data_IF_693348541403
#
_entry.id   IF_693348541403
#
_cell.length_a   1.000
_cell.length_b   1.000
_cell.length_c   1.000
_cell.angle_alpha   90.00
_cell.angle_beta   90.00
_cell.angle_gamma   90.00
#
_symmetry.space_group_name_H-M   'P 1'
#
loop_
_entity.id
_entity.type
_entity.pdbx_description
1 polymer ?
#
# COMPACT_ATOMS: atom_id res chain seq x y z
N UNK A 1 80.83 -66.25 -5.15
CA UNK A 1 80.15 -66.95 -5.88
C UNK A 1 78.45 -66.24 -5.32
N UNK A 2 78.24 -66.11 -6.45
CA UNK A 2 76.46 -65.55 -6.63
C UNK A 2 75.95 -65.06 -5.55
N UNK A 3 75.56 -64.35 -5.12
CA UNK A 3 74.65 -63.20 -4.48
C UNK A 3 73.01 -63.37 -5.30
N UNK A 4 71.79 -63.33 -4.78
CA UNK A 4 70.52 -63.02 -5.54
C UNK A 4 70.05 -61.94 -4.55
N UNK A 5 70.08 -60.70 -4.97
CA UNK A 5 69.00 -59.57 -4.57
C UNK A 5 67.63 -59.63 -4.91
N UNK A 6 67.07 -59.93 -3.82
CA UNK A 6 65.67 -59.75 -4.19
C UNK A 6 65.15 -58.25 -3.73
N UNK A 7 64.31 -57.72 -5.29
CA UNK A 7 63.81 -56.53 -5.16
C UNK A 7 62.19 -56.78 -4.56
N UNK A 8 62.24 -55.64 -3.46
CA UNK A 8 61.24 -55.47 -2.80
C UNK A 8 60.34 -54.37 -3.81
N UNK A 9 59.07 -54.80 -4.36
CA UNK A 9 58.18 -53.23 -4.84
C UNK A 9 57.60 -53.28 -3.80
N UNK A 10 57.22 -51.43 -3.91
CA UNK A 10 56.55 -50.54 -2.66
C UNK A 10 55.37 -50.65 -3.26
N UNK A 11 54.50 -50.92 -2.95
CA UNK A 11 52.75 -51.25 -3.58
C UNK A 11 52.95 -49.02 -2.81
N UNK A 12 52.77 -48.63 -4.05
CA UNK A 12 51.95 -47.37 -4.01
C UNK A 12 50.54 -47.29 -3.63
N UNK A 13 49.92 -46.84 -2.54
CA UNK A 13 48.43 -46.63 -1.67
C UNK A 13 48.69 -45.06 -2.17
N UNK A 14 47.96 -45.09 -3.40
CA UNK A 14 47.31 -43.88 -3.90
C UNK A 14 45.94 -43.25 -2.75
N UNK A 15 46.13 -42.74 -1.63
CA UNK A 15 45.07 -42.25 -0.99
C UNK A 15 44.35 -40.58 -1.75
N UNK A 16 43.35 -41.20 -2.47
CA UNK A 16 42.27 -40.01 -3.32
C UNK A 16 41.64 -39.27 -2.12
N UNK A 17 42.48 -38.35 -2.00
CA UNK A 17 41.45 -37.15 -1.05
C UNK A 17 40.06 -36.48 -1.95
N UNK A 18 39.56 -37.12 -1.53
CA UNK A 18 38.00 -36.67 -2.25
C UNK A 18 37.94 -35.04 -1.79
N UNK A 19 38.35 -33.89 -1.88
CA UNK A 19 38.27 -32.80 -1.63
C UNK A 19 36.40 -32.13 -2.05
N UNK A 20 35.71 -32.74 -1.25
CA UNK A 20 34.25 -32.15 -1.18
C UNK A 20 34.64 -30.60 -1.04
N UNK A 21 34.42 -29.85 -2.29
CA UNK A 21 34.28 -28.71 -2.20
C UNK A 21 33.09 -28.14 -1.51
N UNK A 22 32.74 -27.97 -0.74
CA UNK A 22 31.94 -26.97 -0.25
C UNK A 22 31.68 -25.94 -0.47
N UNK A 23 31.00 -25.91 -1.37
CA UNK A 23 30.38 -24.51 -2.55
C UNK A 23 30.23 -23.87 -1.19
N UNK A 24 30.83 -23.18 -0.54
CA UNK A 24 29.80 -21.95 0.67
C UNK A 24 29.74 -21.06 -0.61
N UNK A 25 28.43 -20.75 -0.82
CA UNK A 25 27.33 -19.63 -1.40
C UNK A 25 27.83 -18.70 -1.21
N UNK A 26 28.25 -17.80 -2.17
CA UNK A 26 28.92 -16.35 -1.88
C UNK A 26 27.92 -15.49 -1.33
N UNK A 27 27.88 -14.92 -0.09
CA UNK A 27 26.61 -14.05 0.46
C UNK A 27 26.89 -12.40 -0.77
N UNK A 28 25.12 -12.60 -1.10
CA UNK A 28 24.56 -11.76 -1.88
C UNK A 28 24.37 -10.55 -0.83
N UNK A 29 24.74 -9.70 -2.04
CA UNK A 29 23.87 -8.30 -1.52
C UNK A 29 22.89 -8.07 -2.65
N UNK A 30 21.96 -8.03 -1.95
CA UNK A 30 20.33 -8.14 -2.68
C UNK A 30 19.95 -6.63 -2.45
N UNK A 31 19.13 -6.20 -3.61
CA UNK A 31 19.15 -4.40 -3.19
C UNK A 31 17.49 -4.71 -3.64
N UNK A 32 16.90 -4.07 -2.83
CA UNK A 32 15.22 -4.08 -2.67
C UNK A 32 14.69 -2.38 -3.19
N UNK A 33 13.97 -2.12 -3.86
CA UNK A 33 13.75 -0.96 -4.01
C UNK A 33 12.23 -0.75 -3.25
N UNK A 34 11.73 0.28 -2.42
CA UNK A 34 10.91 0.19 -1.44
C UNK A 34 10.36 1.80 -1.47
N UNK A 35 9.23 1.86 -1.54
CA UNK A 35 8.45 3.14 -0.92
C UNK A 35 8.91 4.22 0.39
N UNK A 36 9.01 5.01 0.13
CA UNK A 36 9.27 6.21 1.78
C UNK A 36 8.21 6.62 2.35
N UNK A 37 7.61 5.86 2.45
CA UNK A 37 6.25 6.71 3.66
C UNK A 37 6.19 6.08 5.09
N UNK A 38 6.16 7.28 6.16
CA UNK A 38 6.08 6.54 7.45
C UNK A 38 7.34 6.54 7.75
N UNK A 39 7.84 5.03 8.38
CA UNK A 39 8.85 4.83 8.99
C UNK A 39 9.53 3.38 7.86
N UNK A 40 8.63 3.03 7.07
CA UNK A 40 8.51 2.10 6.22
C UNK A 40 10.21 1.10 5.64
N UNK A 41 11.09 2.34 5.79
CA UNK A 41 12.60 2.15 5.47
C UNK A 41 13.32 1.41 6.56
N UNK A 42 13.04 2.65 7.93
CA UNK A 42 13.23 1.88 9.03
C UNK A 42 13.17 0.52 9.19
N UNK A 43 11.84 0.47 9.63
CA UNK A 43 11.35 -0.88 9.65
C UNK A 43 11.33 -1.87 8.75
N UNK A 44 11.54 -1.83 7.68
CA UNK A 44 12.78 -2.76 7.00
C UNK A 44 14.20 -3.15 6.83
N UNK A 45 14.47 -1.99 7.94
CA UNK A 45 16.08 -2.43 7.69
C UNK A 45 16.37 -3.10 9.41
N UNK A 46 15.28 -3.20 9.90
CA UNK A 46 15.26 -3.71 11.34
C UNK A 46 14.63 -5.25 10.85
N UNK A 47 13.57 -5.51 10.19
CA UNK A 47 13.06 -6.87 10.27
C UNK A 47 13.75 -7.69 9.39
N UNK A 48 14.43 -7.32 8.86
CA UNK A 48 15.52 -8.29 7.64
C UNK A 48 16.48 -8.51 8.88
N UNK A 49 17.37 -8.24 9.74
CA UNK A 49 18.15 -8.59 10.78
C UNK A 49 18.48 -9.72 10.96
N UNK A 50 17.31 -10.56 11.24
CA UNK A 50 17.40 -12.13 11.13
C UNK A 50 17.77 -12.85 9.99
N UNK A 51 17.06 -12.35 8.83
CA UNK A 51 17.47 -12.61 7.84
C UNK A 51 19.32 -13.04 7.07
N UNK A 52 19.40 -11.61 7.35
CA UNK A 52 20.85 -11.08 7.20
C UNK A 52 21.71 -12.10 7.98
N UNK A 53 21.73 -12.43 9.48
CA UNK A 53 22.15 -13.47 10.15
C UNK A 53 22.05 -15.03 9.82
N UNK A 54 21.20 -15.31 9.53
CA UNK A 54 20.56 -16.49 9.34
C UNK A 54 21.62 -17.02 7.91
N UNK A 55 21.74 -16.14 6.62
CA UNK A 55 21.54 -16.39 5.58
C UNK A 55 23.56 -15.88 5.49
N UNK A 56 23.68 -14.60 5.67
CA UNK A 56 25.03 -14.29 5.43
C UNK A 56 24.59 -13.07 4.52
N UNK A 57 23.85 -13.11 3.72
CA UNK A 57 23.17 -12.13 2.93
C UNK A 57 23.31 -10.80 3.44
N UNK A 58 23.11 -9.67 2.76
CA UNK A 58 22.98 -7.97 3.35
C UNK A 58 21.79 -7.96 2.44
N UNK A 59 21.16 -6.95 2.90
CA UNK A 59 20.43 -5.97 2.21
C UNK A 59 20.21 -4.82 2.00
N UNK A 60 20.55 -4.14 0.66
CA UNK A 60 20.72 -2.82 0.49
C UNK A 60 19.07 -2.30 0.18
N UNK A 61 18.54 -1.24 0.68
CA UNK A 61 16.83 -0.71 0.94
C UNK A 61 17.60 0.69 -0.50
N UNK A 62 17.16 0.93 -1.54
CA UNK A 62 16.74 1.87 -2.59
C UNK A 62 15.79 2.74 -2.23
N UNK A 63 15.44 3.87 -1.37
CA UNK A 63 13.92 4.72 -1.43
C UNK A 63 13.75 5.17 -2.33
N UNK A 64 12.64 5.00 -2.58
CA UNK A 64 11.44 5.54 -3.32
C UNK A 64 10.65 6.66 -3.27
N UNK A 65 10.50 7.61 -4.17
CA UNK A 65 9.46 8.81 -3.84
C UNK A 65 7.86 8.13 -2.78
N UNK A 66 7.46 8.55 -2.27
CA UNK A 66 6.50 8.09 -1.97
C UNK A 66 4.89 8.22 -2.47
N UNK A 67 5.05 9.29 -3.80
CA UNK A 67 4.01 9.05 -5.01
C UNK A 67 3.98 7.38 -5.95
N UNK A 68 3.15 6.66 -5.19
CA UNK A 68 2.71 5.11 -6.20
C UNK A 68 3.29 5.89 -7.66
N UNK A 69 2.34 6.89 -8.33
CA UNK A 69 2.68 6.94 -9.21
C UNK A 69 3.63 7.23 -9.86
N UNK A 70 5.09 7.85 -9.31
CA UNK A 70 6.08 8.49 -9.73
C UNK A 70 7.54 6.51 -9.79
N UNK A 71 6.63 5.84 -8.57
CA UNK A 71 7.35 4.44 -7.94
C UNK A 71 7.29 3.55 -9.64
N UNK A 72 5.71 4.09 -10.16
CA UNK A 72 5.25 2.54 -10.79
C UNK A 72 6.08 3.60 -12.47
N UNK A 73 5.94 4.55 -12.72
CA UNK A 73 6.63 5.47 -13.69
C UNK A 73 8.48 4.69 -13.65
N UNK A 74 9.05 5.27 -12.66
CA UNK A 74 10.51 4.29 -12.67
C UNK A 74 11.01 3.09 -12.88
N UNK A 75 9.68 2.23 -12.09
CA UNK A 75 9.81 0.60 -11.82
C UNK A 75 9.76 0.18 -13.54
N UNK A 76 8.91 1.05 -14.34
CA UNK A 76 8.67 0.28 -16.14
C UNK A 76 9.97 0.69 -16.97
N UNK A 77 10.44 2.05 -16.84
CA UNK A 77 11.59 1.99 -16.93
C UNK A 77 12.57 1.37 -16.98
N UNK A 78 13.35 0.89 -15.54
CA UNK A 78 13.91 0.11 -15.06
C UNK A 78 13.85 -1.50 -15.61
N UNK A 79 12.47 -1.97 -15.36
CA UNK A 79 12.38 -3.20 -15.80
C UNK A 79 12.30 -3.56 -17.67
N UNK A 80 11.52 -2.44 -17.97
CA UNK A 80 12.05 -2.52 -19.60
C UNK A 80 12.86 -2.21 -20.02
N UNK A 81 14.08 -1.66 -19.57
CA UNK A 81 15.79 -1.46 -19.77
C UNK A 81 16.55 -3.04 -19.19
N UNK A 82 15.63 -4.02 -18.72
CA UNK A 82 15.94 -4.95 -17.92
C UNK A 82 17.46 -4.89 -17.04
N UNK A 83 16.99 -3.63 -16.11
CA UNK A 83 17.76 -3.67 -15.04
C UNK A 83 18.05 -4.69 -14.21
N UNK A 84 19.60 -5.31 -13.76
CA UNK A 84 19.97 -6.23 -12.97
C UNK A 84 20.54 -5.81 -11.73
N UNK A 85 20.69 -4.70 -11.61
CA UNK A 85 20.98 -3.98 -10.41
C UNK A 85 20.04 -3.85 -9.43
N UNK A 86 18.51 -4.02 -9.79
CA UNK A 86 17.68 -4.20 -8.54
C UNK A 86 16.87 -5.49 -8.64
N UNK A 87 16.81 -6.69 -7.61
CA UNK A 87 16.57 -7.76 -7.50
C UNK A 87 15.28 -7.68 -6.65
N UNK A 88 15.01 -7.08 -5.69
CA UNK A 88 13.21 -7.37 -5.24
C UNK A 88 12.61 -5.48 -5.63
N UNK A 89 11.43 -5.59 -5.90
CA UNK A 89 10.91 -4.75 -6.00
C UNK A 89 9.34 -4.97 -5.31
N UNK A 90 9.40 -3.68 -4.23
CA UNK A 90 7.75 -3.31 -3.44
C UNK A 90 6.77 -2.63 -4.36
N UNK A 91 6.10 -3.23 -4.53
CA UNK A 91 4.89 -3.12 -5.97
C UNK A 91 3.41 -3.38 -4.68
N UNK A 92 2.72 -2.40 -5.31
CA UNK A 92 1.25 -2.01 -4.58
C UNK A 92 0.23 -3.09 -4.94
N UNK A 93 -0.73 -3.12 -4.67
CA UNK A 93 -1.75 -4.44 -5.12
C UNK A 93 -2.22 -4.47 -6.44
N UNK A 94 -2.11 -3.36 -7.53
CA UNK A 94 -2.23 -3.37 -8.45
C UNK A 94 -1.76 -3.75 -9.69
N UNK A 95 -0.48 -4.00 -9.13
CA UNK A 95 0.91 -3.82 -10.48
C UNK A 95 0.56 -5.34 -10.79
N UNK A 96 1.07 -5.87 -10.31
CA UNK A 96 0.61 -7.75 -10.70
C UNK A 96 0.16 -7.71 -12.24
N UNK A 97 -1.14 -7.33 -12.84
CA UNK A 97 -1.39 -7.57 -13.89
C UNK A 97 -0.55 -6.61 -14.97
N UNK A 98 -0.15 -5.82 -14.46
CA UNK A 98 0.90 -4.95 -15.21
C UNK A 98 2.64 -5.18 -15.24
N UNK A 99 2.79 -5.85 -14.28
CA UNK A 99 4.25 -6.14 -14.61
C UNK A 99 4.79 -7.46 -14.32
N UNK A 100 3.88 -8.63 -14.45
CA UNK A 100 4.04 -9.90 -14.25
C UNK A 100 5.13 -10.65 -15.25
N UNK A 101 5.29 -9.75 -16.45
CA UNK A 101 6.11 -10.53 -17.37
C UNK A 101 8.06 -10.24 -16.86
N UNK A 102 8.02 -9.18 -15.90
CA UNK A 102 9.19 -8.90 -15.44
C UNK A 102 9.95 -9.37 -14.31
N UNK A 103 8.81 -10.36 -13.68
CA UNK A 103 9.23 -10.68 -12.36
C UNK A 103 9.44 -12.19 -12.23
N UNK A 104 9.80 -13.19 -11.43
CA UNK A 104 9.61 -14.31 -11.31
C UNK A 104 8.73 -14.74 -10.85
N UNK A 105 8.17 -16.36 -11.41
CA UNK A 105 7.10 -16.71 -11.08
C UNK A 105 7.11 -17.51 -9.50
N UNK A 106 6.82 -16.92 -8.87
CA UNK A 106 7.13 -17.82 -6.95
C UNK A 106 6.30 -18.92 -6.68
N UNK A 107 5.21 -19.21 -7.61
CA UNK A 107 4.50 -20.40 -7.21
C UNK A 107 5.35 -21.83 -6.64
N UNK A 108 6.27 -21.72 -7.60
CA UNK A 108 7.22 -23.42 -7.03
C UNK A 108 7.73 -22.77 -6.05
N UNK A 109 7.69 -21.79 -5.08
CA UNK A 109 8.78 -21.46 -3.86
C UNK A 109 7.73 -21.24 -2.96
N UNK A 110 6.44 -21.02 -2.83
CA UNK A 110 5.98 -20.85 -1.71
C UNK A 110 4.59 -21.43 -0.86
N UNK A 111 4.40 -22.77 -2.04
CA UNK A 111 3.79 -23.34 -1.67
C UNK A 111 3.29 -23.63 0.63
N UNK A 112 4.42 -23.09 0.95
CA UNK A 112 4.34 -23.53 2.10
C UNK A 112 3.88 -22.59 2.82
N UNK A 113 3.40 -21.08 2.32
CA UNK A 113 3.24 -20.30 3.07
C UNK A 113 2.20 -19.10 2.83
N UNK A 114 1.83 -20.21 1.49
CA UNK A 114 0.74 -19.16 0.40
C UNK A 114 -0.96 -19.29 1.10
N UNK A 115 -1.21 -20.67 1.88
CA UNK A 115 -2.56 -21.06 2.80
C UNK A 115 -2.24 -20.25 3.84
N UNK A 116 -1.61 -19.22 4.26
CA UNK A 116 -1.83 -18.88 5.78
C UNK A 116 -1.93 -16.95 5.46
N UNK A 117 -2.00 -16.72 4.17
CA UNK A 117 -2.71 -15.52 3.76
C UNK A 117 -3.68 -15.54 3.38
N UNK A 118 -4.87 -14.24 3.39
CA UNK A 118 -6.17 -14.23 2.39
C UNK A 118 -6.09 -14.54 0.95
N UNK A 119 -7.11 -15.53 0.91
CA UNK A 119 -6.93 -16.13 -0.20
C UNK A 119 -7.00 -15.40 -1.36
N UNK A 120 -7.98 -14.11 -1.33
CA UNK A 120 -8.03 -12.56 -2.24
C UNK A 120 -6.98 -12.01 -2.57
N UNK A 121 -5.93 -12.11 -1.38
CA UNK A 121 -4.56 -11.24 -1.62
C UNK A 121 -3.80 -11.94 -2.34
N UNK A 122 -3.90 -13.03 -2.27
CA UNK A 122 -3.07 -14.67 -3.32
C UNK A 122 -3.66 -13.90 -4.67
N UNK A 123 -4.65 -14.20 -4.47
CA UNK A 123 -5.59 -13.93 -5.92
C UNK A 123 -4.80 -12.98 -6.40
N UNK A 124 -5.05 -11.44 -6.10
CA UNK A 124 -5.27 -10.37 -6.66
C UNK A 124 -3.40 -10.22 -6.78
N UNK A 125 -2.48 -11.10 -6.72
CA UNK A 125 -0.76 -11.15 -6.93
C UNK A 125 -0.96 -12.45 -7.93
N UNK A 126 -1.93 -13.24 -8.09
CA UNK A 126 -1.78 -14.12 -9.40
C UNK A 126 -2.41 -13.47 -10.40
N UNK A 127 -1.08 -13.88 -11.64
CA UNK A 127 -1.78 -13.36 -13.20
C UNK A 127 -1.40 -14.82 -14.46
N UNK A 128 -2.10 -15.21 -15.09
CA UNK A 128 -2.52 -15.89 -15.52
C UNK A 128 -1.90 -17.54 -15.20
N UNK A 129 -2.09 -17.55 -13.50
CA UNK A 129 -1.84 -18.70 -12.86
C UNK A 129 -0.13 -18.64 -12.09
N UNK A 130 0.21 -17.67 -11.91
CA UNK A 130 1.96 -17.29 -11.54
C UNK A 130 1.48 -16.45 -10.70
N UNK A 131 2.11 -16.80 -9.08
CA UNK A 131 2.42 -16.17 -8.08
C UNK A 131 3.23 -15.32 -8.41
N UNK A 132 2.84 -13.55 -9.10
CA UNK A 132 3.97 -12.73 -9.13
C UNK A 132 5.10 -12.04 -8.07
N UNK A 133 3.62 -11.94 -6.60
CA UNK A 133 4.59 -11.19 -5.56
C UNK A 133 4.14 -11.66 -4.39
N UNK A 134 4.35 -11.75 -3.36
CA UNK A 134 4.12 -12.08 -2.13
C UNK A 134 3.82 -10.73 -1.49
N UNK A 135 2.71 -10.82 -0.83
CA UNK A 135 2.09 -9.38 0.45
C UNK A 135 2.85 -9.98 1.51
N UNK A 136 3.18 -8.52 2.22
CA UNK A 136 4.05 -8.23 2.92
C UNK A 136 2.76 -6.90 4.21
N UNK A 137 2.60 -6.50 3.41
CA UNK A 137 0.40 -6.18 4.78
C UNK A 137 -0.36 -5.67 3.31
N UNK A 138 -1.41 -5.62 4.26
CA UNK A 138 -2.98 -4.64 3.53
C UNK A 138 -2.84 -4.02 4.22
N UNK A 139 -4.22 -2.59 3.24
CA UNK A 139 -4.36 -1.51 3.41
C UNK A 139 -6.21 -1.18 3.59
N UNK A 140 -6.37 -0.67 4.23
CA UNK A 140 -8.03 0.21 4.17
C UNK A 140 -7.80 1.12 4.83
N UNK A 141 -8.41 2.05 4.48
CA UNK A 141 -7.98 3.60 4.65
C UNK A 141 -9.07 3.97 5.92
N UNK A 142 -8.40 5.11 6.70
CA UNK A 142 -9.81 5.14 8.04
C UNK A 142 -9.89 6.34 7.88
N UNK A 143 -11.01 6.92 8.69
CA UNK A 143 -11.01 8.16 9.19
C UNK A 143 -10.47 8.65 10.53
N UNK A 144 -9.61 9.21 10.86
CA UNK A 144 -8.92 9.49 11.80
C UNK A 144 -9.34 10.67 12.37
N UNK A 145 -10.22 10.53 13.55
CA UNK A 145 -10.68 12.00 14.53
C UNK A 145 -10.00 12.52 15.84
N UNK A 146 -10.32 13.73 16.26
CA UNK A 146 -9.52 14.03 17.63
C UNK A 146 -10.84 13.84 18.27
N UNK A 147 -10.46 13.17 19.05
CA UNK A 147 -11.49 12.44 20.34
C UNK A 147 -11.61 13.33 21.14
N UNK A 148 -10.41 13.75 21.87
CA UNK A 148 -10.57 14.99 22.63
C UNK A 148 -11.80 16.11 22.14
N UNK A 149 -11.49 16.75 20.79
CA UNK A 149 -12.43 17.91 20.67
C UNK A 149 -13.82 17.37 20.31
N UNK A 150 -13.77 16.16 19.61
CA UNK A 150 -15.09 15.42 19.99
C UNK A 150 -15.62 15.84 21.06
N UNK A 151 -15.12 15.41 22.22
CA UNK A 151 -15.48 15.57 23.59
C UNK A 151 -15.43 16.56 23.91
N UNK A 152 -14.72 17.40 23.54
CA UNK A 152 -14.78 19.31 24.33
C UNK A 152 -16.15 19.67 23.47
N UNK A 153 -16.22 19.38 22.23
CA UNK A 153 -17.46 20.27 22.16
C UNK A 153 -19.13 19.13 21.80
N UNK A 154 -18.69 17.84 22.40
CA UNK A 154 -20.21 17.14 22.38
C UNK A 154 -20.46 17.32 20.75
N UNK A 155 -19.24 16.43 20.27
CA UNK A 155 -19.73 15.68 18.82
C UNK A 155 -19.70 14.22 18.89
N UNK A 156 -20.13 13.39 17.96
CA UNK A 156 -19.80 12.39 17.65
C UNK A 156 -19.00 11.87 16.51
N UNK A 157 -18.66 10.98 16.32
CA UNK A 157 -18.05 10.72 15.29
C UNK A 157 -18.79 10.48 14.16
N UNK A 158 -18.54 10.94 12.75
CA UNK A 158 -19.75 11.00 11.94
C UNK A 158 -19.58 9.63 11.02
N UNK A 159 -21.06 9.66 10.73
CA UNK A 159 -21.35 8.22 9.82
C UNK A 159 -21.62 9.04 8.49
N UNK A 160 -21.86 10.13 8.39
CA UNK A 160 -21.64 10.61 6.79
C UNK A 160 -21.21 11.52 6.28
N UNK A 161 -20.75 12.01 5.33
CA UNK A 161 -20.23 12.70 4.72
C UNK A 161 -20.85 14.32 5.42
N UNK A 162 -21.88 14.35 5.31
CA UNK A 162 -22.69 15.65 5.37
C UNK A 162 -22.14 15.60 6.80
N UNK A 163 -22.25 14.71 7.82
CA UNK A 163 -22.17 14.87 9.19
C UNK A 163 -20.53 15.51 9.76
N UNK A 164 -19.87 14.63 8.65
CA UNK A 164 -18.29 14.90 9.09
C UNK A 164 -18.37 16.67 8.35
N UNK A 165 -18.95 17.11 7.45
CA UNK A 165 -19.04 18.61 7.11
C UNK A 165 -18.95 19.39 7.80
N UNK A 166 -20.26 19.15 8.54
CA UNK A 166 -20.99 20.16 9.63
C UNK A 166 -19.98 19.94 11.25
N UNK A 167 -19.63 18.62 11.33
CA UNK A 167 -18.82 18.73 12.78
C UNK A 167 -17.80 19.36 12.77
N UNK A 168 -16.93 18.85 11.62
CA UNK A 168 -15.64 19.68 11.15
C UNK A 168 -15.65 21.16 10.98
N UNK A 169 -16.52 21.60 10.07
CA UNK A 169 -16.92 23.12 10.06
C UNK A 169 -16.94 23.48 11.57
N UNK A 170 -18.09 23.09 12.55
CA UNK A 170 -18.02 23.76 13.88
C UNK A 170 -16.81 23.82 14.98
N UNK A 171 -16.21 22.20 14.79
CA UNK A 171 -15.05 22.56 15.43
C UNK A 171 -13.89 23.81 15.15
N UNK A 172 -13.92 23.74 13.68
CA UNK A 172 -12.25 24.47 13.09
C UNK A 172 -13.06 25.53 13.36
N UNK A 173 -13.71 26.09 13.42
CA UNK A 173 -14.86 27.78 13.62
C UNK A 173 -14.67 27.88 14.97
N UNK A 174 -14.73 26.64 15.85
CA UNK A 174 -14.58 27.13 17.47
C UNK A 174 -13.10 27.02 18.11
N UNK A 175 -12.80 26.55 17.18
CA UNK A 175 -11.13 26.40 17.44
C UNK A 175 -10.27 27.63 17.21
N UNK A 176 -10.29 28.00 16.60
CA UNK A 176 -10.29 29.24 15.58
C UNK A 176 -10.98 30.55 16.44
N UNK A 177 -11.85 30.82 16.83
CA UNK A 177 -12.21 31.54 17.68
C UNK A 177 -11.51 31.68 19.51
N UNK A 178 -11.12 30.03 19.66
CA UNK A 178 -10.26 29.70 20.79
C UNK A 178 -9.10 30.27 20.94
N UNK A 179 -8.49 30.90 19.39
CA UNK A 179 -6.81 31.17 18.99
C UNK A 179 -6.12 30.13 18.73
N UNK A 180 -6.76 28.96 17.87
CA UNK A 180 -6.23 28.36 17.27
C UNK A 180 -6.15 28.61 15.32
N UNK A 181 -5.82 30.03 14.94
CA UNK A 181 -5.76 30.06 13.72
C UNK A 181 -5.86 29.05 12.51
N UNK A 182 -4.67 28.02 12.77
CA UNK A 182 -4.24 27.46 11.86
C UNK A 182 -5.29 25.61 11.91
N UNK A 183 -6.25 25.99 12.78
CA UNK A 183 -7.38 24.62 12.87
C UNK A 183 -7.84 24.38 11.37
N UNK A 184 -7.59 22.97 11.03
CA UNK A 184 -8.75 22.73 9.56
C UNK A 184 -9.54 21.70 10.28
N UNK A 185 -10.63 21.32 9.35
CA UNK A 185 -11.61 20.72 9.89
C UNK A 185 -11.27 19.17 9.17
N UNK A 186 -10.60 19.01 7.84
CA UNK A 186 -10.85 17.85 7.27
C UNK A 186 -9.25 18.25 6.42
N UNK A 187 -8.39 17.22 6.60
CA UNK A 187 -7.41 16.68 5.41
C UNK A 187 -7.22 15.22 4.81
N UNK A 188 -6.89 15.39 3.68
CA UNK A 188 -6.90 14.39 2.64
C UNK A 188 -5.58 14.22 1.37
N UNK A 189 -5.84 13.29 0.81
CA UNK A 189 -4.71 13.43 -0.57
C UNK A 189 -5.33 13.97 -1.41
N UNK A 190 -5.62 15.17 -1.95
CA UNK A 190 -5.99 15.37 -3.34
C UNK A 190 -4.93 15.98 -4.23
N UNK A 191 -3.39 15.66 -4.22
CA UNK A 191 -2.88 15.48 -5.65
C UNK A 191 -3.17 15.15 -6.14
N UNK A 192 -2.91 15.07 -7.71
CA UNK A 192 -2.87 14.59 -9.12
C UNK A 192 -2.32 13.07 -9.05
N UNK A 193 -2.36 12.14 -8.51
CA UNK A 193 -1.77 10.76 -8.37
C UNK A 193 -2.64 9.96 -8.26
N UNK A 194 -1.95 8.53 -7.77
CA UNK A 194 -2.78 7.22 -7.75
C UNK A 194 -3.52 7.35 -6.41
N UNK A 195 -3.49 8.28 -5.31
CA UNK A 195 -3.57 8.32 -3.96
C UNK A 195 -5.42 8.89 -4.26
N UNK A 196 -5.37 9.80 -5.07
CA UNK A 196 -6.52 10.28 -5.45
C UNK A 196 -7.52 9.71 -6.08
N UNK A 197 -7.07 8.57 -7.02
CA UNK A 197 -8.03 7.75 -6.89
C UNK A 197 -8.77 6.89 -6.17
N UNK A 198 -7.78 6.42 -5.10
CA UNK A 198 -7.91 5.84 -3.79
C UNK A 198 -9.09 6.84 -3.17
N UNK A 199 -8.94 8.20 -2.87
CA UNK A 199 -10.06 8.88 -2.04
C UNK A 199 -11.24 9.00 -2.90
N UNK A 200 -11.09 9.48 -4.17
CA UNK A 200 -12.36 9.62 -5.23
C UNK A 200 -13.16 8.44 -5.37
N UNK A 201 -12.36 7.25 -5.30
CA UNK A 201 -12.99 6.14 -5.85
C UNK A 201 -13.96 5.91 -4.45
N UNK A 202 -13.62 6.13 -3.01
CA UNK A 202 -14.31 6.27 -1.63
C UNK A 202 -15.41 6.85 -1.83
N UNK A 203 -15.60 8.38 -2.28
CA UNK A 203 -16.62 8.94 -2.12
C UNK A 203 -17.45 8.70 -3.34
N UNK A 204 -16.89 8.25 -4.46
CA UNK A 204 -18.01 7.53 -5.65
C UNK A 204 -19.06 6.98 -5.14
N UNK A 205 -18.38 5.26 -4.70
CA UNK A 205 -18.36 4.32 -4.13
C UNK A 205 -19.44 4.34 -3.13
N UNK A 206 -19.41 5.21 -2.29
CA UNK A 206 -20.10 5.61 -0.87
C UNK A 206 -21.48 6.44 -1.49
N UNK A 207 -21.24 6.87 -2.00
CA UNK A 207 -22.65 7.58 -3.43
C UNK A 207 -23.24 6.50 -3.88
N UNK A 208 -23.32 5.38 -3.80
CA UNK A 208 -23.57 4.33 -4.83
C UNK A 208 -23.19 4.51 -6.47
N UNK A 209 -22.54 5.59 -6.91
CA UNK A 209 -21.90 5.48 -8.16
C UNK A 209 -21.09 4.65 -8.68
N UNK A 210 -20.99 3.35 -8.42
CA UNK A 210 -20.29 2.37 -8.97
C UNK A 210 -18.86 2.47 -8.53
N UNK A 211 -18.08 2.11 -9.39
CA UNK A 211 -16.39 1.95 -9.54
C UNK A 211 -15.96 2.32 -10.96
N UNK A 212 -15.00 2.95 -11.04
CA UNK A 212 -14.15 4.03 -12.45
C UNK A 212 -14.97 2.94 -13.73
N UNK A 213 -14.43 1.30 -13.41
CA UNK A 213 -14.68 0.51 -14.52
C UNK A 213 -15.32 -0.86 -13.84
N UNK A 214 -16.74 -1.06 -14.01
CA UNK A 214 -16.71 -2.41 -12.96
C UNK A 214 -16.24 -4.13 -13.24
N UNK A 215 -16.71 -5.00 -12.35
CA UNK A 215 -15.55 -6.22 -12.45
C UNK A 215 -16.08 -7.17 -13.65
N UNK A 216 -17.11 -6.59 -14.58
CA UNK A 216 -17.56 -7.54 -15.93
C UNK A 216 -16.71 -6.37 -17.52
N UNK A 217 -15.81 -5.13 -16.48
CA UNK A 217 -15.18 -4.20 -17.58
C UNK A 217 -15.97 -3.22 -18.47
N UNK A 218 -17.41 -3.04 -17.64
CA UNK A 218 -18.67 -1.55 -18.25
C UNK A 218 -17.58 -0.22 -17.78
N UNK A 219 -17.73 0.53 -18.32
CA UNK A 219 -17.46 1.90 -17.52
C UNK A 219 -18.48 2.32 -16.88
N UNK A 220 -18.75 3.04 -15.51
CA UNK A 220 -19.67 3.19 -14.80
C UNK A 220 -19.94 4.46 -14.34
N UNK A 221 -18.07 5.74 -14.71
CA UNK A 221 -17.76 6.64 -13.84
C UNK A 221 -18.80 7.58 -14.06
N UNK A 222 -19.69 7.59 -15.18
CA UNK A 222 -20.17 9.14 -15.75
C UNK A 222 -21.59 8.62 -15.33
N UNK A 223 -22.02 9.25 -13.98
CA UNK A 223 -23.36 9.18 -13.50
C UNK A 223 -23.66 10.26 -12.45
N UNK A 224 -25.37 10.24 -12.03
CA UNK A 224 -25.32 11.43 -11.21
C UNK A 224 -24.96 11.54 -9.46
N UNK A 225 -24.70 10.24 -9.12
CA UNK A 225 -24.03 9.91 -8.41
C UNK A 225 -22.42 10.30 -7.86
N UNK A 226 -21.92 10.15 -9.16
CA UNK A 226 -20.65 10.21 -8.86
C UNK A 226 -19.97 12.11 -9.06
N UNK A 227 -21.07 11.85 -9.90
CA UNK A 227 -21.33 13.67 -9.92
C UNK A 227 -22.10 14.45 -8.28
N UNK A 228 -22.71 14.55 -7.94
CA UNK A 228 -22.97 14.45 -6.57
C UNK A 228 -21.39 14.05 -5.31
N UNK A 229 -20.87 13.30 -5.58
CA UNK A 229 -19.81 12.79 -4.66
C UNK A 229 -18.39 14.27 -4.67
N UNK A 230 -17.90 14.06 -6.27
CA UNK A 230 -17.24 14.90 -6.29
C UNK A 230 -17.02 16.45 -6.56
N UNK A 231 -18.91 17.22 -6.05
CA UNK A 231 -19.63 17.97 -5.90
C UNK A 231 -19.26 18.68 -4.29
N UNK A 232 -19.54 17.33 -3.36
CA UNK A 232 -19.62 17.66 -2.18
C UNK A 232 -17.76 17.67 -1.74
N UNK A 233 -17.11 17.02 -2.60
CA UNK A 233 -15.38 16.75 -2.20
C UNK A 233 -14.47 18.42 -2.78
N UNK A 234 -15.22 18.94 -3.45
CA UNK A 234 -15.08 20.08 -4.32
C UNK A 234 -15.50 21.20 -3.07
N UNK A 235 -16.54 21.24 -2.49
CA UNK A 235 -17.26 21.74 -1.63
C UNK A 235 -16.17 22.18 0.22
N UNK A 236 -15.20 21.32 -0.18
CA UNK A 236 -14.66 21.15 1.30
C UNK A 236 -13.30 22.02 0.84
N UNK A 237 -12.87 22.13 -0.01
CA UNK A 237 -11.41 23.24 -0.62
C UNK A 237 -11.73 24.70 -0.18
N UNK A 238 -11.28 24.41 0.94
CA UNK A 238 -11.21 26.16 1.10
C UNK A 238 -12.34 26.73 1.99
N UNK A 239 -12.93 25.80 2.84
CA UNK A 239 -14.24 25.75 3.48
C UNK A 239 -13.35 25.12 5.04
N UNK A 240 -13.99 23.39 4.55
CA UNK A 240 -13.17 23.09 6.06
C UNK A 240 -12.01 22.14 5.88
N UNK A 241 -11.07 22.29 4.23
CA UNK A 241 -9.91 21.40 3.98
C UNK A 241 -9.14 22.94 3.63
N UNK A 242 -7.69 23.05 3.65
CA UNK A 242 -7.19 23.95 3.21
C UNK A 242 -6.88 23.95 1.55
N UNK A 243 -6.91 25.53 1.08
CA UNK A 243 -6.81 24.99 -0.19
C UNK A 243 -5.20 24.40 -1.13
N UNK A 244 -4.09 23.98 -0.31
CA UNK A 244 -3.28 23.74 -0.47
C UNK A 244 -3.41 21.76 -0.34
N UNK A 245 -4.20 21.32 0.09
CA UNK A 245 -5.46 19.32 0.17
C UNK A 245 -4.78 18.98 -1.12
N UNK A 246 -4.97 20.35 -2.16
CA UNK A 246 -4.78 19.89 -3.87
C UNK A 246 -3.48 19.09 -3.76
N UNK A 247 -2.55 20.13 -3.43
CA UNK A 247 -0.90 19.29 -3.26
C UNK A 247 -0.68 17.66 -2.55
N UNK A 248 -1.46 17.79 -1.60
CA UNK A 248 -1.06 16.89 -0.36
C UNK A 248 -1.15 15.50 -0.80
N UNK A 249 0.08 15.06 -0.31
CA UNK A 249 0.10 12.88 -0.16
C UNK A 249 -0.40 12.89 0.92
N UNK A 250 0.37 11.62 1.32
CA UNK A 250 -0.08 10.88 2.07
C UNK A 250 0.46 11.79 3.55
N UNK A 251 1.92 12.09 3.46
CA UNK A 251 2.53 12.85 4.56
C UNK A 251 2.32 14.11 4.60
N UNK A 252 1.61 14.85 3.71
CA UNK A 252 1.52 16.26 3.86
C UNK A 252 0.14 16.68 4.41
N UNK A 253 -0.67 15.48 4.15
CA UNK A 253 -1.99 15.57 5.25
C UNK A 253 -1.80 14.84 6.63
N UNK A 254 -0.62 13.79 6.85
CA UNK A 254 -0.66 13.21 8.11
C UNK A 254 0.05 14.44 9.00
N UNK A 255 1.36 15.08 8.37
CA UNK A 255 1.56 16.36 9.16
C UNK A 255 0.65 17.63 9.61
N UNK A 256 0.03 17.53 8.95
CA UNK A 256 -1.29 18.79 9.67
C UNK A 256 -1.99 18.69 10.33
N UNK A 257 -2.47 17.06 10.53
CA UNK A 257 -2.82 16.40 11.06
C UNK A 257 -2.57 16.47 12.67
N UNK A 258 -0.81 15.38 12.62
CA UNK A 258 0.04 14.85 13.45
C UNK A 258 0.33 16.12 14.32
N UNK A 259 0.75 17.54 13.74
CA UNK A 259 0.76 18.81 15.05
C UNK A 259 -0.40 19.24 15.34
N UNK A 260 -1.59 18.54 15.50
CA UNK A 260 -2.97 19.33 16.08
C UNK A 260 -3.62 20.12 15.24
N UNK A 261 -3.30 20.59 13.91
CA UNK A 261 -3.92 21.14 13.60
C UNK A 261 -5.16 21.00 12.36
N UNK A 262 -5.78 19.87 12.94
CA UNK A 262 -6.57 19.10 11.94
C UNK A 262 -7.52 18.11 12.77
N UNK A 263 -9.00 18.26 12.82
CA UNK A 263 -9.77 17.50 13.46
C UNK A 263 -10.17 16.18 12.96
N UNK A 264 -10.16 15.77 11.55
CA UNK A 264 -10.47 14.70 10.97
C UNK A 264 -9.43 14.82 9.99
N UNK A 265 -8.69 13.55 9.63
CA UNK A 265 -7.93 13.22 8.49
C UNK A 265 -8.44 11.68 7.56
N UNK A 266 -8.67 11.76 6.28
CA UNK A 266 -8.24 10.34 5.58
C UNK A 266 -6.92 9.92 5.48
N UNK A 267 -6.15 8.59 6.11
CA UNK A 267 -5.07 8.31 5.78
C UNK A 267 -4.80 6.34 5.89
N UNK A 268 -4.06 6.02 5.70
CA UNK A 268 -3.81 4.60 5.69
C UNK A 268 -3.59 4.04 7.01
N UNK A 269 -3.69 3.05 7.62
CA UNK A 269 -3.55 2.54 9.09
C UNK A 269 -2.45 3.03 9.34
N UNK A 270 -1.09 3.14 8.65
CA UNK A 270 0.33 2.99 9.32
C UNK A 270 0.08 4.77 10.15
N UNK A 271 -0.69 5.37 9.70
CA UNK A 271 -0.75 6.88 10.63
C UNK A 271 -1.00 6.36 12.05
N UNK A 272 -1.70 5.70 12.21
CA UNK A 272 -1.86 5.22 13.77
C UNK A 272 -0.86 5.31 14.37
N UNK A 273 0.11 4.18 14.56
CA UNK A 273 1.47 4.33 15.25
C UNK A 273 2.16 5.76 14.97
N UNK A 274 2.37 6.54 14.21
CA UNK A 274 2.89 7.64 13.93
C UNK A 274 2.20 8.67 15.15
N UNK A 275 0.89 8.79 14.80
CA UNK A 275 0.28 9.76 15.87
C UNK A 275 -0.12 9.48 16.85
N UNK A 276 0.40 8.45 17.91
CA UNK A 276 1.22 7.90 18.89
C UNK A 276 2.11 7.44 19.22
N UNK A 277 3.18 8.06 18.27
CA UNK A 277 4.86 8.77 18.69
C UNK A 277 5.23 9.30 19.75
N UNK A 278 6.24 9.75 20.34
CA UNK A 278 6.44 10.32 21.20
C UNK A 278 6.57 11.88 20.74
N UNK A 279 6.89 12.29 19.87
CA UNK A 279 6.97 13.40 18.69
C UNK A 279 5.24 13.92 18.59
N UNK A 280 4.79 13.27 18.38
CA UNK A 280 3.37 13.68 17.75
C UNK A 280 2.63 14.66 19.03
N UNK A 281 2.22 15.22 18.54
CA UNK A 281 0.94 16.87 19.02
C UNK A 281 0.11 15.82 19.59
N UNK A 282 -0.84 15.11 19.01
CA UNK A 282 -1.86 14.36 19.71
C UNK A 282 -1.90 12.64 20.04
N UNK A 283 -0.88 12.92 20.47
CA UNK A 283 -0.77 11.16 20.91
C UNK A 283 -1.99 10.81 22.15
N UNK A 284 -2.43 9.97 22.03
CA UNK A 284 -3.82 9.25 22.78
C UNK A 284 -4.60 10.50 22.60
N UNK A 285 -5.02 11.55 21.86
CA UNK A 285 -5.98 12.20 21.75
C UNK A 285 -6.76 11.97 20.65
N UNK A 286 -6.82 10.73 19.76
CA UNK A 286 -6.90 10.61 18.52
C UNK A 286 -8.19 9.20 18.56
N UNK A 287 -8.80 9.13 17.80
CA UNK A 287 -9.22 7.26 17.06
C UNK A 287 -9.24 7.46 15.54
N UNK A 288 -9.29 5.79 15.24
CA UNK A 288 -9.94 5.53 13.94
C UNK A 288 -11.31 5.03 13.96
N UNK A 289 -12.07 5.47 12.76
CA UNK A 289 -13.23 5.11 12.18
C UNK A 289 -13.36 4.66 10.92
N UNK A 290 -14.18 3.82 10.43
CA UNK A 290 -14.66 3.63 9.27
C UNK A 290 -14.95 4.63 8.52
N UNK A 291 -14.37 4.97 6.85
CA UNK A 291 -14.70 6.24 6.50
C UNK A 291 -16.28 6.68 6.55
N UNK A 292 -16.92 7.83 5.95
CA UNK A 292 -18.24 8.00 5.97
C UNK A 292 -18.83 7.90 5.21
N UNK A 293 -20.19 7.36 5.09
CA UNK A 293 -21.12 7.16 4.28
C UNK A 293 -21.80 8.40 3.16
N UNK A 294 -21.84 7.96 2.10
CA UNK A 294 -22.49 9.22 1.12
C UNK A 294 -24.37 9.17 1.31
N UNK A 295 -24.37 8.53 0.97
CA UNK A 295 -26.38 8.43 0.49
C UNK A 295 -27.31 7.73 1.79
N UNK A 296 -26.64 7.00 2.39
CA UNK A 296 -26.75 5.82 3.19
C UNK A 296 -25.76 5.50 4.15
N UNK A 297 -26.00 5.82 6.02
CA UNK A 297 -24.89 4.97 7.22
C UNK A 297 -24.53 3.54 6.75
N UNK A 298 -25.26 3.14 6.11
CA UNK A 298 -24.35 1.41 5.81
C UNK A 298 -23.63 1.10 4.69
N UNK A 299 -23.58 2.57 3.85
CA UNK A 299 -23.12 2.20 2.50
C UNK A 299 -21.67 2.93 2.77
N UNK A 300 -20.33 2.66 3.89
CA UNK A 300 -18.85 3.54 3.45
C UNK A 300 -18.27 2.32 2.69
N UNK A 301 -17.54 3.04 2.08
CA UNK A 301 -16.41 2.82 0.86
C UNK A 301 -14.84 2.72 1.13
N UNK A 302 -14.22 1.94 1.59
CA UNK A 302 -12.87 2.34 1.53
C UNK A 302 -11.90 1.55 0.69
N UNK A 303 -10.99 2.36 -0.10
CA UNK A 303 -10.30 1.51 -1.10
C UNK A 303 -9.21 0.30 -0.63
N UNK A 304 -8.88 -0.79 -0.99
CA UNK A 304 -8.15 -1.80 -1.17
C UNK A 304 -6.83 -1.04 -1.35
N UNK A 305 -5.78 -1.66 -0.57
CA UNK A 305 -4.75 -0.85 -0.55
C UNK A 305 -3.63 -2.14 0.00
N UNK A 306 -2.49 -1.81 -0.11
CA UNK A 306 -1.66 -2.83 0.48
C UNK A 306 -0.68 -3.14 -0.61
N UNK A 307 0.60 -3.66 -0.17
CA UNK A 307 1.86 -3.61 -0.87
C UNK A 307 2.77 -4.96 -0.41
N UNK A 308 3.22 -5.66 -1.70
CA UNK A 308 4.35 -6.89 -1.77
C UNK A 308 5.55 -7.06 -2.14
N UNK A 309 6.19 -7.90 -2.38
CA UNK A 309 7.45 -7.86 -2.58
C UNK A 309 7.62 -9.16 -4.10
N UNK A 310 8.21 -8.28 -4.94
CA UNK A 310 8.30 -9.30 -6.33
C UNK A 310 10.27 -9.55 -7.16
N UNK A 311 10.77 -10.54 -7.08
CA UNK A 311 11.42 -10.65 -7.49
C UNK A 311 11.58 -10.62 -8.98
N UNK A 312 12.91 -9.66 -9.68
CA UNK A 312 12.97 -8.76 -10.69
C UNK A 312 13.67 -10.41 -11.55
N UNK A 313 12.78 -10.77 -12.44
CA UNK A 313 13.66 -11.78 -13.49
C UNK A 313 14.76 -11.36 -14.14
N UNK A 314 15.71 -10.25 -13.76
CA UNK A 314 16.75 -9.90 -14.26
C UNK A 314 17.82 -9.81 -13.38
N UNK A 315 17.28 -10.37 -12.09
CA UNK A 315 18.43 -10.30 -10.66
C UNK A 315 19.28 -11.37 -10.99
N UNK A 316 20.57 -10.86 -10.76
CA UNK A 316 21.30 -12.02 -10.41
C UNK A 316 21.44 -12.56 -9.34
N UNK A 317 20.99 -12.40 -8.56
CA UNK A 317 20.84 -13.03 -6.68
C UNK A 317 19.59 -13.43 -6.51
N UNK A 318 18.91 -14.51 -7.31
CA UNK A 318 17.65 -14.81 -7.36
C UNK A 318 17.22 -15.73 -6.32
N UNK A 319 18.01 -16.73 -5.62
CA UNK A 319 18.05 -17.79 -5.06
C UNK A 319 17.94 -16.87 -3.66
N UNK A 320 18.67 -15.91 -3.31
CA UNK A 320 19.05 -14.83 -2.48
C UNK A 320 17.51 -14.18 -1.84
N UNK A 321 17.40 -13.50 -2.98
CA UNK A 321 15.94 -12.57 -3.29
C UNK A 321 14.49 -13.85 -3.25
N UNK A 322 14.49 -14.86 -3.54
CA UNK A 322 13.45 -15.84 -3.35
C UNK A 322 13.34 -16.17 -2.09
N UNK A 323 14.53 -16.11 -0.95
CA UNK A 323 14.36 -16.31 0.25
C UNK A 323 13.73 -14.85 1.20
N UNK A 324 14.89 -13.57 0.93
CA UNK A 324 14.14 -12.25 0.99
C UNK A 324 12.57 -12.62 1.21
N UNK A 325 12.21 -11.98 -0.24
CA UNK A 325 10.36 -12.32 -0.13
C UNK A 325 9.87 -12.79 0.55
N UNK A 326 10.27 -14.41 0.41
CA UNK A 326 9.42 -15.39 1.62
C UNK A 326 9.43 -14.98 2.97
N UNK A 327 11.06 -14.45 3.49
CA UNK A 327 11.06 -13.84 5.13
C UNK A 327 10.10 -12.58 5.37
N UNK A 328 10.15 -11.99 4.03
CA UNK A 328 9.65 -10.83 4.25
C UNK A 328 7.90 -10.51 4.40
N UNK A 329 7.34 -11.93 3.91
CA UNK A 329 6.10 -12.40 4.01
C UNK A 329 6.02 -12.81 5.00
N UNK A 330 6.65 -13.64 5.91
CA UNK A 330 6.68 -14.19 7.22
C UNK A 330 5.63 -13.87 7.75
N UNK A 331 4.90 -14.37 9.14
CA UNK A 331 4.43 -14.22 10.06
C UNK A 331 5.57 -13.61 11.40
N UNK A 332 6.14 -13.93 11.37
CA UNK A 332 7.10 -12.91 12.38
C UNK A 332 7.51 -11.54 11.77
N UNK A 333 7.56 -11.30 10.56
CA UNK A 333 7.76 -9.99 9.99
C UNK A 333 6.42 -9.10 10.08
N UNK A 334 5.57 -9.84 9.72
CA UNK A 334 4.05 -9.32 9.58
C UNK A 334 3.37 -8.87 10.93
N UNK A 335 3.72 -9.95 12.21
CA UNK A 335 3.56 -9.58 13.16
C UNK A 335 4.41 -8.36 13.83
N UNK A 336 5.54 -7.80 13.77
CA UNK A 336 6.37 -6.75 13.67
C UNK A 336 6.11 -6.08 13.15
N UNK A 337 5.41 -5.80 11.95
CA UNK A 337 5.20 -4.68 11.30
C UNK A 337 3.81 -4.41 11.76
N UNK A 338 3.13 -5.44 12.42
CA UNK A 338 1.41 -5.12 13.09
C UNK A 338 1.62 -4.36 14.22
N UNK A 339 2.45 -4.40 15.18
CA UNK A 339 2.99 -3.86 16.41
C UNK A 339 3.71 -2.72 16.66
N UNK A 340 5.39 -2.43 15.42
CA UNK A 340 5.66 -0.87 15.42
C UNK A 340 4.81 0.08 14.17
N UNK A 341 4.09 -0.65 13.58
CA UNK A 341 3.80 0.38 12.28
C UNK A 341 2.32 0.19 11.83
N UNK A 342 1.41 -0.44 12.99
CA UNK A 342 -0.02 -0.67 12.80
C UNK A 342 -0.42 -1.01 10.88
N UNK A 343 0.70 -1.76 10.21
CA UNK A 343 0.16 -2.21 9.02
C UNK A 343 -0.91 -3.53 9.46
N UNK A 344 -1.44 -3.82 8.48
CA UNK A 344 -2.59 -5.04 8.77
C UNK A 344 -2.09 -5.79 8.38
N UNK A 345 -1.94 -7.23 8.68
CA UNK A 345 -1.36 -8.42 8.39
C UNK A 345 -1.88 -8.92 7.27
N UNK A 346 -1.19 -9.74 6.16
CA UNK A 346 -1.91 -10.26 5.32
C UNK A 346 -2.40 -12.23 5.72
N UNK A 347 -1.86 -12.24 6.92
CA UNK A 347 -2.02 -13.77 7.66
C UNK A 347 -2.92 -13.61 8.26
N UNK A 348 -3.64 -14.78 8.39
CA UNK A 348 -5.44 -14.98 8.68
C UNK A 348 -4.93 -15.10 10.39
N UNK A 349 -3.86 -15.86 11.07
CA UNK A 349 -3.61 -16.29 12.57
C UNK A 349 -3.29 -15.00 13.32
N UNK A 350 -3.32 -14.02 12.67
CA UNK A 350 -2.13 -12.60 12.86
C UNK A 350 -3.45 -11.72 13.48
N UNK A 351 -4.85 -11.94 13.19
CA UNK A 351 -5.76 -11.24 13.70
C UNK A 351 -6.48 -11.93 14.92
N UNK A 352 -5.92 -13.34 15.46
CA UNK A 352 -5.95 -13.81 16.48
C UNK A 352 -4.88 -13.69 17.83
N UNK A 353 -4.00 -13.22 16.94
CA UNK A 353 -2.39 -12.78 18.17
C UNK A 353 -2.97 -12.35 19.52
N UNK A 354 -2.60 -12.39 20.50
CA UNK A 354 -2.35 -11.80 21.64
C UNK A 354 -1.75 -10.90 22.13
N UNK A 355 -0.82 -10.48 21.71
CA UNK A 355 0.46 -9.44 21.94
C UNK A 355 -0.88 -8.00 20.55
N UNK A 356 -0.94 -8.63 19.36
CA UNK A 356 -0.86 -7.65 18.67
C UNK A 356 -2.82 -6.89 18.71
N UNK A 357 -4.01 -7.88 19.49
CA UNK A 357 -4.98 -7.50 20.27
C UNK A 357 -4.71 -6.41 21.26
N UNK A 358 -4.09 -7.03 22.17
CA UNK A 358 -3.44 -6.12 23.12
C UNK A 358 -2.79 -4.33 22.97
N UNK A 359 -1.76 -4.43 21.66
CA UNK A 359 -1.08 -3.41 21.36
C UNK A 359 -1.48 -2.89 20.36
N UNK A 360 -2.20 -3.13 19.67
CA UNK A 360 -2.52 -2.32 18.45
C UNK A 360 -4.22 -2.92 18.06
N UNK A 361 -5.11 -2.49 18.75
CA UNK A 361 -6.41 -2.76 18.96
C UNK A 361 -7.02 -2.16 17.18
N UNK A 362 -7.08 -1.44 16.72
CA UNK A 362 -7.44 -0.97 15.51
C UNK A 362 -7.48 -2.17 14.46
N UNK A 363 -6.01 -2.93 14.42
CA UNK A 363 -6.01 -3.97 13.61
C UNK A 363 -7.42 -5.16 13.60
N UNK A 364 -7.46 -5.57 15.30
CA UNK A 364 -8.69 -6.42 15.11
C UNK A 364 -9.86 -5.72 14.15
N UNK A 365 -10.24 -4.30 14.57
CA UNK A 365 -11.14 -3.28 14.15
C UNK A 365 -11.27 -3.16 13.08
N UNK A 366 -10.24 -3.58 12.34
CA UNK A 366 -10.21 -3.23 10.55
C UNK A 366 -10.05 -4.31 9.75
N UNK A 367 -10.16 -5.68 10.29
CA UNK A 367 -10.38 -6.87 9.87
C UNK A 367 -11.45 -6.83 9.03
N UNK A 368 -13.05 -6.12 9.26
CA UNK A 368 -13.85 -6.34 8.18
C UNK A 368 -13.87 -4.82 7.24
N UNK A 369 -13.42 -3.95 7.56
CA UNK A 369 -12.62 -3.08 7.03
C UNK A 369 -12.27 -3.32 5.55
N UNK A 370 -11.46 -4.34 5.78
CA UNK A 370 -10.19 -4.41 4.31
C UNK A 370 -11.18 -5.25 3.76
N UNK A 371 -11.43 -6.61 4.64
CA UNK A 371 -12.11 -7.59 3.67
C UNK A 371 -13.24 -7.06 2.66
N UNK A 372 -14.29 -6.37 3.35
CA UNK A 372 -14.86 -5.19 2.57
C UNK A 372 -14.51 -4.64 1.54
N UNK A 373 -13.19 -4.36 1.45
CA UNK A 373 -12.58 -3.15 0.69
C UNK A 373 -12.67 -3.28 -0.74
N UNK A 374 -13.16 -2.09 -1.22
CA UNK A 374 -13.34 -1.45 -2.67
C UNK A 374 -11.63 -1.85 -3.48
N UNK A 375 -11.77 -3.18 -4.35
CA UNK A 375 -10.70 -2.68 -5.16
C UNK A 375 -10.77 -1.37 -6.40
N UNK A 376 -9.47 -1.19 -6.48
CA UNK A 376 -9.35 -0.30 -7.71
C UNK A 376 -9.11 -1.61 -8.74
N UNK A 377 -9.49 -0.90 -9.97
CA UNK A 377 -10.11 -1.87 -11.40
C UNK A 377 -9.20 -1.95 -12.17
N UNK A 378 -8.18 -2.94 -11.73
CA UNK A 378 -6.54 -2.95 -11.97
C UNK A 378 -6.67 -4.51 -13.22
N UNK A 379 -8.12 -5.34 -12.20
CA UNK A 379 -8.29 -6.90 -12.56
C UNK A 379 -9.11 -6.50 -14.01
N UNK A 380 -10.12 -5.85 -14.23
CA UNK A 380 -10.63 -5.79 -15.19
C UNK A 380 -9.78 -5.31 -16.81
N UNK A 381 -9.03 -4.32 -16.22
CA UNK A 381 -8.52 -3.39 -17.39
C UNK A 381 -7.12 -3.44 -17.11
N UNK A 382 -6.53 -4.85 -16.51
CA UNK A 382 -5.15 -5.20 -16.78
C UNK A 382 -4.27 -4.49 -17.56
N UNK A 383 -3.31 -4.51 -18.04
CA UNK A 383 -2.34 -3.97 -18.26
C UNK A 383 -2.85 -1.80 -18.82
N UNK A 384 -3.64 -1.46 -18.90
CA UNK A 384 -4.25 -0.72 -19.01
C UNK A 384 -4.86 0.25 -17.85
N UNK A 385 -4.50 -0.29 -16.26
CA UNK A 385 -5.01 0.29 -15.55
C UNK A 385 -4.31 1.47 -14.84
N UNK A 386 -2.74 1.69 -15.09
CA UNK A 386 -2.12 2.67 -14.90
C UNK A 386 -2.44 4.32 -15.85
N UNK A 387 -3.23 3.96 -17.25
CA UNK A 387 -3.73 5.01 -17.72
C UNK A 387 -5.19 5.20 -17.27
N UNK A 388 -6.22 3.96 -17.30
CA UNK A 388 -7.32 4.42 -16.62
C UNK A 388 -7.20 5.39 -15.56
N UNK A 389 -6.24 4.83 -14.52
CA UNK A 389 -6.51 5.54 -13.34
C UNK A 389 -5.80 7.08 -12.99
N UNK A 390 -5.10 7.10 -14.38
CA UNK A 390 -4.04 8.61 -14.50
C UNK A 390 -5.16 9.29 -15.33
N UNK A 391 -5.99 9.26 -15.76
CA UNK A 391 -7.50 9.94 -16.70
C UNK A 391 -8.40 9.99 -15.58
N UNK A 392 -8.51 9.17 -14.32
CA UNK A 392 -9.82 9.44 -13.29
C UNK A 392 -9.42 9.94 -12.34
N UNK A 393 -8.06 10.15 -11.88
CA UNK A 393 -7.55 11.37 -10.83
C UNK A 393 -6.88 12.56 -11.31
N UNK A 394 -6.70 12.61 -13.07
CA UNK A 394 -6.96 13.89 -13.40
C UNK A 394 -8.43 15.04 -14.05
N UNK A 395 -9.73 13.54 -13.93
CA UNK A 395 -10.20 14.36 -14.08
C UNK A 395 -10.97 14.96 -12.58
N UNK A 396 -11.00 14.02 -12.08
CA UNK A 396 -10.83 14.32 -10.38
C UNK A 396 -10.46 15.56 -9.77
N UNK A 397 -9.12 15.77 -10.24
CA UNK A 397 -8.41 17.07 -9.86
C UNK A 397 -8.62 18.01 -10.17
N UNK A 398 -9.26 18.12 -12.03
CA UNK A 398 -9.67 19.32 -12.46
C UNK A 398 -10.99 19.72 -12.00
N UNK A 399 -11.87 18.89 -11.41
CA UNK A 399 -12.91 19.24 -11.06
C UNK A 399 -13.02 19.61 -9.66
N UNK A 400 -11.87 19.27 -8.73
CA UNK A 400 -11.23 19.88 -7.34
C UNK A 400 -10.97 21.26 -7.64
N UNK A 401 -9.89 21.40 -8.53
CA UNK A 401 -9.45 22.69 -8.95
C UNK A 401 -10.39 23.50 -9.36
N UNK A 402 -11.67 23.44 -10.00
CA UNK A 402 -12.05 24.22 -10.23
C UNK A 402 -12.16 24.80 -11.86
N UNK A 403 -11.16 24.02 -12.73
CA UNK A 403 -11.23 23.51 -13.94
C UNK A 403 -12.40 22.90 -14.88
N UNK A 404 -13.72 23.22 -14.69
CA UNK A 404 -14.74 22.85 -15.25
C UNK A 404 -15.55 22.24 -14.02
N UNK A 405 -16.73 21.24 -14.81
CA UNK A 405 -17.65 21.35 -13.90
C UNK A 405 -17.56 19.74 -13.51
N UNK A 406 -18.21 19.54 -12.35
CA UNK A 406 -17.57 17.28 -12.38
C UNK A 406 -18.62 16.96 -13.51
N UNK A 407 -19.74 17.45 -13.98
CA UNK A 407 -20.57 16.78 -14.65
C UNK A 407 -19.96 16.45 -16.01
N UNK A 408 -18.94 17.55 -16.92
CA UNK A 408 -18.13 17.81 -17.87
C UNK A 408 -16.65 17.14 -17.74
N UNK A 409 -16.03 17.12 -16.42
CA UNK A 409 -15.12 16.29 -16.99
C UNK A 409 -15.52 14.87 -16.56
N UNK A 410 -16.48 14.70 -16.12
CA UNK A 410 -16.72 12.94 -15.96
C UNK A 410 -17.38 12.34 -17.62
N UNK A 411 -17.93 13.31 -18.19
CA UNK A 411 -18.47 12.97 -19.76
C UNK A 411 -17.03 12.99 -20.41
N UNK A 412 -16.31 13.57 -20.58
CA UNK A 412 -15.02 13.52 -20.98
C UNK A 412 -14.38 12.32 -20.39
N UNK A 413 -13.99 12.19 -19.26
CA UNK A 413 -13.27 10.64 -18.83
C UNK A 413 -13.90 9.58 -19.27
N UNK A 414 -15.44 9.74 -19.34
CA UNK A 414 -16.33 8.74 -19.79
C UNK A 414 -15.40 8.03 -21.45
N UNK A 415 -15.82 9.18 -22.32
CA UNK A 415 -15.13 9.24 -23.90
C UNK A 415 -13.57 9.00 -23.94
N UNK A 416 -12.66 9.23 -22.87
CA UNK A 416 -11.08 8.92 -22.84
C UNK A 416 -10.87 7.34 -22.35
N UNK A 417 -11.93 6.91 -21.60
CA UNK A 417 -12.31 5.50 -21.04
C UNK A 417 -12.75 4.54 -22.34
N UNK A 418 -13.62 5.23 -22.86
CA UNK A 418 -13.89 4.07 -23.96
C UNK A 418 -12.92 4.57 -25.24
N UNK A 419 -12.38 4.82 -25.18
CA UNK A 419 -11.33 5.05 -26.62
C UNK A 419 -10.34 5.05 -26.04
N UNK A 420 -9.46 4.41 -25.00
CA UNK A 420 -8.48 3.91 -24.28
C UNK A 420 -8.99 1.83 -24.24
N UNK A 421 -10.50 1.73 -23.93
CA UNK A 421 -10.96 0.35 -23.76
C UNK A 421 -10.74 -0.19 -25.51
N UNK A 422 -10.77 0.52 -26.31
CA UNK A 422 -11.45 0.47 -28.10
C UNK A 422 -11.98 -1.12 -28.02
N UNK A 423 -11.38 -1.82 -28.79
CA UNK A 423 -12.17 -2.88 -28.61
C UNK A 423 -12.24 -3.93 -27.28
N UNK A 424 -11.46 -4.01 -26.33
CA UNK A 424 -11.10 -4.74 -25.06
C UNK A 424 -10.65 -3.89 -24.15
N UNK A 425 -10.04 -4.27 -22.86
CA UNK A 425 -9.59 -4.16 -21.47
C UNK A 425 -8.22 -5.09 -22.07
#
# INVERSE_FOLDING_TARGET
>A
MKNPWKFINPSLLSISIVASAINFAQAAEVVLVSGAVGKDIEVLKEVVKPWEKSTGNKLTVFPMPASTTDQFGQYRLWLAAGNADIDVYQTDVIWAPQLANNFVDLTPYTKDIVDQHFPSIIESQTTNGKLIALPIFTDAPALFYRKDLLKKYNKTVPNTWEELTETAKYIQTKEREAGNPDMWGFVWQGNAYEGLTCDALEWVKSFGGGQIVEADGTISINNPKAVEALKMAKSWIGDISPAGVLAYQEEDARGVWQTGNAVFMRNWPYAYALGNSEESAIKDKFGAAPLPSGASPNKSAATLGGWNVAVSKYSKHKEASISLVKFLASEEVQKYRALHSSNLPTIISLYDDKDIKEQQPIIAQWKDVFLHAVPRPSAPTKIKYNEVSSKFFSAVHSTLAGSGSAEENLELLEYELETLKGNNW
#
